data_IF_275385590918
#
_entry.id   IF_275385590918
#
_cell.length_a   1.000
_cell.length_b   1.000
_cell.length_c   1.000
_cell.angle_alpha   90.00
_cell.angle_beta   90.00
_cell.angle_gamma   90.00
#
_symmetry.space_group_name_H-M   'P 1'
#
loop_
_entity.id
_entity.type
_entity.pdbx_description
1 polymer ?
#
# COMPACT_ATOMS: atom_id res chain seq x y z
N UNK A 1 22.30 -0.67 -16.57
CA UNK A 1 22.03 0.72 -16.19
C UNK A 1 20.84 1.24 -15.84
N UNK A 2 20.21 2.73 -15.91
CA UNK A 2 18.92 3.37 -15.42
C UNK A 2 18.07 3.09 -16.63
N UNK A 3 18.55 2.65 -17.60
CA UNK A 3 17.50 2.48 -19.22
C UNK A 3 17.14 0.73 -18.52
N UNK A 4 17.46 -0.44 -17.45
CA UNK A 4 16.70 -0.77 -17.02
C UNK A 4 15.47 -0.81 -16.26
N UNK A 5 15.29 0.38 -16.11
CA UNK A 5 14.40 0.71 -14.99
C UNK A 5 13.07 1.60 -15.38
N UNK A 6 13.35 1.58 -17.24
CA UNK A 6 12.40 2.95 -17.92
C UNK A 6 11.15 2.52 -17.84
N UNK A 7 11.01 1.38 -17.91
CA UNK A 7 9.48 1.16 -17.81
C UNK A 7 8.51 0.38 -16.44
N UNK A 8 9.22 0.42 -15.78
CA UNK A 8 8.82 0.10 -14.18
C UNK A 8 8.32 1.22 -13.35
N UNK A 9 7.33 0.77 -12.97
CA UNK A 9 6.76 2.05 -12.10
C UNK A 9 6.81 2.30 -10.55
N UNK A 10 7.52 1.24 -10.16
CA UNK A 10 8.29 1.26 -8.74
C UNK A 10 9.53 1.01 -8.80
N UNK A 11 9.72 2.29 -9.51
CA UNK A 11 11.65 2.34 -10.16
C UNK A 11 12.36 2.29 -8.55
N UNK A 12 12.02 3.27 -7.38
CA UNK A 12 12.91 2.76 -6.37
C UNK A 12 13.05 1.59 -5.74
N UNK A 13 12.22 0.78 -5.86
CA UNK A 13 12.17 -0.84 -5.45
C UNK A 13 12.87 -1.72 -6.42
N UNK A 14 12.57 -1.51 -7.59
CA UNK A 14 13.11 -2.09 -8.47
C UNK A 14 14.72 -1.78 -8.59
N UNK A 15 15.21 -0.71 -8.63
CA UNK A 15 16.64 0.24 -7.91
C UNK A 15 17.22 -0.99 -7.08
N UNK A 16 16.76 -0.71 -6.10
CA UNK A 16 17.36 -1.72 -4.90
C UNK A 16 17.69 -3.08 -5.10
N UNK A 17 16.39 -3.54 -6.04
CA UNK A 17 16.28 -4.92 -6.04
C UNK A 17 17.94 -4.92 -6.93
N UNK A 18 18.20 -4.07 -7.89
CA UNK A 18 18.93 -4.40 -9.46
C UNK A 18 20.16 -4.22 -8.73
N UNK A 19 20.43 -3.63 -7.36
CA UNK A 19 21.74 -2.94 -6.82
C UNK A 19 21.71 -4.90 -5.98
N UNK A 20 21.20 -5.14 -5.76
CA UNK A 20 21.16 -6.29 -4.44
C UNK A 20 21.40 -7.52 -5.42
N UNK A 21 20.77 -7.54 -6.73
CA UNK A 21 21.43 -8.56 -7.74
C UNK A 21 22.82 -8.63 -8.50
N UNK A 22 23.06 -7.43 -8.24
CA UNK A 22 24.78 -6.81 -8.25
C UNK A 22 25.61 -6.94 -7.16
N UNK A 23 25.45 -7.82 -6.15
CA UNK A 23 26.24 -7.47 -5.02
C UNK A 23 26.33 -6.31 -4.45
N UNK A 24 25.46 -5.43 -4.16
CA UNK A 24 25.31 -4.13 -3.19
C UNK A 24 24.57 -4.95 -1.84
N UNK A 25 24.72 -4.11 -1.20
CA UNK A 25 24.29 -4.19 -0.03
C UNK A 25 23.32 -2.94 0.24
N UNK A 26 22.10 -2.47 -0.30
CA UNK A 26 21.23 -1.35 0.00
C UNK A 26 20.54 -1.52 1.37
N UNK A 27 20.84 -0.41 2.23
CA UNK A 27 20.33 -0.14 3.46
C UNK A 27 19.03 1.07 3.65
N UNK A 28 18.04 0.63 4.28
CA UNK A 28 16.99 1.96 4.34
C UNK A 28 17.42 2.68 5.51
N UNK A 29 17.76 3.96 5.41
CA UNK A 29 17.76 4.60 6.59
C UNK A 29 16.59 5.99 6.73
N UNK A 30 16.32 5.78 7.89
CA UNK A 30 15.29 6.86 8.76
C UNK A 30 15.99 8.07 8.54
N UNK A 31 15.32 8.89 7.56
CA UNK A 31 16.29 10.35 7.52
C UNK A 31 15.21 11.54 8.05
N UNK A 32 14.57 10.76 9.28
CA UNK A 32 14.00 11.58 10.16
C UNK A 32 14.22 13.06 11.02
N UNK A 33 13.54 14.09 10.79
CA UNK A 33 14.50 15.40 11.61
C UNK A 33 15.47 15.58 10.35
N UNK A 34 15.88 15.11 9.44
CA UNK A 34 16.50 15.44 8.10
C UNK A 34 15.25 16.37 7.12
N UNK A 35 14.72 14.95 6.99
CA UNK A 35 13.93 15.56 4.95
C UNK A 35 12.65 15.42 5.76
N UNK A 36 11.60 16.28 5.76
CA UNK A 36 10.34 16.16 6.07
C UNK A 36 9.63 15.87 3.88
N UNK A 37 8.50 15.50 3.77
CA UNK A 37 8.09 15.37 2.64
C UNK A 37 6.79 15.02 2.63
N UNK A 38 5.58 16.20 2.09
CA UNK A 38 4.47 15.81 1.60
C UNK A 38 4.05 15.57 0.71
N UNK A 39 3.42 13.81 0.61
CA UNK A 39 3.19 13.12 -0.15
C UNK A 39 2.14 13.93 -1.19
N UNK A 40 1.05 13.99 -0.31
CA UNK A 40 -0.50 14.25 -0.72
C UNK A 40 -0.78 14.95 -0.09
N UNK A 41 -1.52 16.56 -0.57
CA UNK A 41 -2.24 17.58 0.53
C UNK A 41 -3.67 16.97 0.54
N UNK A 42 -4.26 16.27 -0.36
CA UNK A 42 -5.77 16.16 -0.65
C UNK A 42 -6.17 14.37 -0.72
N UNK A 43 -6.86 13.92 -0.15
CA UNK A 43 -7.55 12.09 -0.74
C UNK A 43 -7.84 12.81 -2.02
N UNK A 44 -7.96 13.15 -2.72
CA UNK A 44 -8.04 13.38 -4.80
C UNK A 44 -6.54 13.41 -4.90
N UNK A 45 -5.63 13.84 -4.21
CA UNK A 45 -4.08 13.86 -5.01
C UNK A 45 -3.76 12.57 -4.67
N UNK A 46 -3.78 12.02 -3.67
CA UNK A 46 -3.73 10.54 -3.39
C UNK A 46 -4.26 9.42 -4.30
N UNK A 47 -5.59 9.80 -4.36
CA UNK A 47 -6.54 9.10 -5.72
C UNK A 47 -5.96 8.72 -6.67
N UNK A 48 -5.09 9.81 -7.55
CA UNK A 48 -4.37 9.92 -8.23
C UNK A 48 -3.56 9.58 -8.29
N UNK A 49 -2.74 9.98 -7.38
CA UNK A 49 -1.19 9.18 -6.94
C UNK A 49 -1.67 7.34 -7.69
N UNK A 50 -2.34 6.88 -6.75
CA UNK A 50 -2.77 5.19 -6.59
C UNK A 50 -3.19 5.07 -8.36
N UNK A 51 -4.00 6.08 -9.11
CA UNK A 51 -4.11 5.75 -10.31
C UNK A 51 -2.87 4.89 -11.83
N UNK A 52 -1.23 5.46 -10.85
CA UNK A 52 -0.11 4.89 -11.52
C UNK A 52 0.26 3.56 -10.60
N UNK A 53 0.13 3.53 -9.16
CA UNK A 53 0.52 2.31 -8.75
C UNK A 53 -0.56 1.20 -8.06
N UNK A 54 -2.15 1.40 -8.22
CA UNK A 54 -3.15 0.67 -7.77
C UNK A 54 -2.90 -0.50 -8.09
N UNK A 55 -3.04 -0.56 -9.94
CA UNK A 55 -3.04 -1.87 -10.71
C UNK A 55 -1.37 -2.32 -11.24
N UNK A 56 -0.80 -1.55 -11.01
CA UNK A 56 0.41 -2.10 -11.55
C UNK A 56 1.67 -2.50 -10.39
N UNK A 57 1.44 -2.08 -9.04
CA UNK A 57 2.15 -2.88 -7.95
C UNK A 57 1.48 -3.56 -7.47
N UNK A 58 -0.04 -3.29 -6.87
CA UNK A 58 -0.63 -4.09 -6.31
C UNK A 58 -1.33 -5.37 -7.03
N UNK A 59 -2.06 -5.08 -8.13
CA UNK A 59 -2.67 -5.88 -9.40
C UNK A 59 -1.32 -6.58 -10.13
N UNK A 60 -0.12 -6.21 -9.83
CA UNK A 60 0.99 -6.72 -10.88
C UNK A 60 0.77 -6.55 -12.85
N UNK A 61 0.10 -5.81 -12.93
CA UNK A 61 -1.10 -5.94 -14.15
C UNK A 61 -2.62 -6.62 -14.60
N UNK A 62 -2.08 -8.21 -12.95
CA UNK A 62 -3.29 -8.63 -13.52
C UNK A 62 -4.43 -8.44 -12.98
N UNK A 63 -5.76 -8.82 -13.18
CA UNK A 63 -7.21 -8.22 -12.73
C UNK A 63 -7.29 -9.32 -11.53
N UNK A 64 -6.98 -10.47 -11.63
CA UNK A 64 -7.27 -11.62 -10.35
C UNK A 64 -5.91 -11.18 -9.22
N UNK A 65 -4.85 -10.85 -9.86
CA UNK A 65 -4.15 -10.84 -8.47
C UNK A 65 -4.81 -9.58 -7.45
N UNK A 66 -4.96 -8.39 -8.19
CA UNK A 66 -5.51 -7.16 -7.73
C UNK A 66 -7.18 -7.48 -6.70
N UNK A 67 -7.68 -8.33 -7.75
CA UNK A 67 -8.70 -8.37 -6.83
C UNK A 67 -8.73 -9.75 -5.26
N UNK A 68 -7.75 -10.40 -5.99
CA UNK A 68 -7.25 -11.06 -4.26
C UNK A 68 -6.66 -10.36 -3.48
N UNK A 69 -5.83 -9.61 -3.62
CA UNK A 69 -5.24 -8.42 -2.76
C UNK A 69 -6.94 -7.92 -2.28
N UNK A 70 -7.82 -6.84 -2.63
CA UNK A 70 -8.88 -6.14 -2.33
C UNK A 70 -9.76 -7.09 -1.32
N UNK A 71 -9.75 -8.33 -2.02
CA UNK A 71 -10.65 -9.68 -1.48
C UNK A 71 -9.83 -10.02 0.35
N UNK A 72 -8.93 -10.36 0.22
CA UNK A 72 -7.56 -10.29 1.37
C UNK A 72 -7.96 -9.11 2.45
N UNK A 73 -7.57 -8.27 1.67
CA UNK A 73 -7.81 -6.91 2.53
C UNK A 73 -8.90 -6.54 3.28
N UNK A 74 -9.85 -7.05 2.36
CA UNK A 74 -10.96 -6.48 2.94
C UNK A 74 -11.69 -7.43 4.26
N UNK A 75 -11.41 -8.72 3.91
CA UNK A 75 -11.68 -9.76 4.57
C UNK A 75 -10.63 -10.06 6.35
N UNK A 76 -9.54 -9.63 6.23
CA UNK A 76 -8.64 -8.98 7.06
C UNK A 76 -9.41 -7.69 7.69
N UNK A 77 -9.92 -6.73 7.51
CA UNK A 77 -10.27 -6.00 8.14
C UNK A 77 -11.71 -6.53 8.59
N UNK A 78 -12.90 -6.60 7.72
CA UNK A 78 -14.01 -6.77 7.92
C UNK A 78 -14.23 -8.12 8.80
N UNK A 79 -13.54 -8.80 8.55
CA UNK A 79 -13.43 -10.24 9.49
C UNK A 79 -13.57 -10.02 10.75
N UNK A 80 -12.36 -9.04 11.04
CA UNK A 80 -12.12 -8.72 12.99
C UNK A 80 -13.48 -8.32 13.12
N UNK A 81 -14.04 -7.53 12.56
CA UNK A 81 -15.15 -6.47 12.52
C UNK A 81 -15.89 -7.33 13.34
N UNK A 82 -16.18 -8.19 12.23
CA UNK A 82 -17.79 -9.01 12.21
C UNK A 82 -17.57 -10.34 13.20
N UNK A 83 -16.35 -10.70 13.00
CA UNK A 83 -16.30 -11.68 14.58
C UNK A 83 -16.36 -11.17 16.37
N UNK A 84 -15.96 -9.59 15.88
CA UNK A 84 -15.89 -9.17 17.05
C UNK A 84 -17.74 -9.16 17.70
N UNK A 85 -18.61 -8.65 16.54
CA UNK A 85 -19.84 -8.26 16.24
C UNK A 85 -21.07 -9.38 16.40
N UNK A 86 -20.69 -10.30 15.24
CA UNK A 86 -21.29 -11.30 15.70
C UNK A 86 -21.30 -12.71 16.27
N UNK A 87 -19.71 -12.95 16.46
CA UNK A 87 -19.45 -14.05 16.68
C UNK A 87 -19.40 -14.05 18.13
N UNK A 88 -19.77 -15.50 18.83
CA UNK A 88 -19.63 -15.83 20.35
C UNK A 88 -18.18 -16.62 20.82
N UNK A 89 -18.11 -16.87 21.90
CA UNK A 89 -17.33 -17.29 22.45
C UNK A 89 -15.62 -17.59 21.76
N UNK A 90 -14.91 -18.36 21.45
CA UNK A 90 -13.70 -18.72 20.78
C UNK A 90 -13.41 -17.97 19.87
N UNK A 91 -14.63 -17.58 19.00
CA UNK A 91 -14.45 -16.56 17.79
C UNK A 91 -14.17 -15.51 18.11
N UNK A 92 -15.08 -14.61 18.93
CA UNK A 92 -14.93 -13.38 19.54
C UNK A 92 -13.40 -13.07 20.03
N UNK A 93 -13.07 -13.85 21.10
CA UNK A 93 -11.64 -14.44 21.63
C UNK A 93 -10.48 -14.20 20.37
N UNK A 94 -10.79 -14.88 19.36
CA UNK A 94 -9.65 -14.46 18.52
C UNK A 94 -9.61 -13.59 17.71
N UNK A 95 -10.98 -12.86 17.81
CA UNK A 95 -11.44 -11.26 17.36
C UNK A 95 -10.59 -10.45 17.88
N UNK A 96 -10.98 -10.52 19.17
CA UNK A 96 -10.27 -9.56 20.45
C UNK A 96 -8.80 -9.73 20.28
N UNK A 97 -7.97 -10.84 20.50
CA UNK A 97 -6.72 -10.97 20.03
C UNK A 97 -6.33 -10.45 18.77
N UNK A 98 -7.22 -10.84 17.64
CA UNK A 98 -6.51 -10.36 16.60
C UNK A 98 -6.30 -8.86 16.80
N UNK A 99 -7.20 -8.15 16.97
CA UNK A 99 -7.72 -6.27 16.92
C UNK A 99 -6.11 -5.74 18.00
N UNK A 100 -5.74 -6.43 19.39
CA UNK A 100 -5.05 -6.39 20.23
C UNK A 100 -3.78 -6.41 19.69
N UNK A 101 -3.44 -7.37 18.74
CA UNK A 101 -2.38 -7.26 17.49
C UNK A 101 -1.84 -6.82 16.78
N UNK A 102 -2.83 -6.26 15.94
CA UNK A 102 -3.33 -5.28 14.94
C UNK A 102 -3.08 -3.70 15.52
N UNK A 103 -3.41 -3.52 16.79
CA UNK A 103 -3.03 -2.26 17.57
C UNK A 103 -1.55 -2.01 18.23
N UNK A 104 -1.45 -3.35 18.38
CA UNK A 104 0.30 -3.47 18.93
C UNK A 104 1.17 -2.89 17.69
N UNK A 105 0.60 -3.58 16.78
CA UNK A 105 1.59 -3.62 15.34
C UNK A 105 1.81 -2.12 15.02
N UNK A 106 0.51 -1.57 14.68
CA UNK A 106 0.51 -0.16 14.32
C UNK A 106 1.05 0.66 15.72
N UNK A 107 1.08 0.57 16.73
CA UNK A 107 2.10 1.65 17.77
C UNK A 107 3.49 0.76 17.95
N UNK A 108 3.63 -0.30 17.47
CA UNK A 108 5.29 -0.35 16.70
C UNK A 108 5.97 0.58 15.81
N UNK A 109 4.91 0.53 14.44
CA UNK A 109 4.90 0.85 13.09
C UNK A 109 5.26 2.48 13.62
N UNK A 110 4.55 3.60 14.49
CA UNK A 110 4.17 4.25 14.87
C UNK A 110 5.34 4.90 15.38
N UNK A 111 5.89 3.89 16.89
CA UNK A 111 7.15 3.78 17.23
C UNK A 111 8.38 4.11 16.39
N UNK A 112 8.56 3.18 15.61
CA UNK A 112 10.05 3.06 14.64
C UNK A 112 9.79 4.15 13.38
N UNK A 113 8.22 4.68 12.57
CA UNK A 113 8.16 5.76 11.76
C UNK A 113 8.38 7.65 12.40
N UNK A 114 8.27 7.29 14.01
CA UNK A 114 7.66 8.47 14.66
C UNK A 114 8.93 9.14 15.42
N UNK A 115 8.66 10.02 15.59
CA UNK A 115 9.33 10.85 17.18
C UNK A 115 8.99 9.90 18.39
N UNK A 116 9.64 9.84 19.17
CA UNK A 116 9.27 9.40 21.04
C UNK A 116 8.31 10.49 21.45
N UNK A 117 8.59 11.97 20.58
CA UNK A 117 7.20 12.94 21.28
C UNK A 117 6.40 12.72 19.97
N UNK A 118 6.86 13.05 19.13
CA UNK A 118 5.45 12.70 17.79
C UNK A 118 4.81 10.85 17.89
N UNK A 119 5.46 10.09 18.27
CA UNK A 119 5.18 8.97 18.47
C UNK A 119 4.32 8.58 19.57
N UNK A 120 4.02 9.35 20.83
CA UNK A 120 3.01 9.31 21.97
C UNK A 120 1.96 9.94 20.67
N UNK A 121 1.88 11.29 20.50
CA UNK A 121 1.28 12.02 20.31
C UNK A 121 0.15 11.37 19.13
N UNK A 122 1.19 10.56 18.56
CA UNK A 122 0.47 10.03 17.35
C UNK A 122 -0.06 8.58 17.86
N UNK A 123 0.43 7.71 18.91
CA UNK A 123 -0.03 6.84 19.12
C UNK A 123 -1.31 6.98 19.58
N UNK A 124 -2.08 8.54 20.53
CA UNK A 124 -3.00 8.93 21.37
C UNK A 124 -4.07 8.99 19.71
N UNK A 125 -3.68 9.89 18.92
CA UNK A 125 -4.54 9.94 17.30
C UNK A 125 -4.98 8.56 16.87
N UNK A 126 -4.00 7.90 16.86
CA UNK A 126 -3.97 6.75 15.90
C UNK A 126 -4.80 5.27 16.69
N UNK A 127 -5.29 5.62 17.79
CA UNK A 127 -6.39 4.92 18.41
C UNK A 127 -7.43 5.28 17.92
N UNK A 128 -8.04 6.60 17.54
CA UNK A 128 -8.88 6.84 17.21
C UNK A 128 -9.00 6.42 15.32
N UNK A 129 -8.36 6.44 15.01
CA UNK A 129 -8.37 6.25 13.55
C UNK A 129 -8.51 4.47 13.19
N UNK A 130 -8.47 3.61 14.73
CA UNK A 130 -8.74 2.56 14.31
C UNK A 130 -9.57 1.91 13.76
N UNK A 131 -10.48 2.63 14.40
CA UNK A 131 -12.62 2.17 14.11
C UNK A 131 -13.08 2.67 12.35
N UNK A 132 -11.77 3.59 11.86
CA UNK A 132 -12.21 4.23 10.64
C UNK A 132 -11.64 3.06 9.94
N UNK A 133 -10.24 2.61 10.03
CA UNK A 133 -9.75 1.21 9.56
C UNK A 133 -10.61 0.61 8.03
N UNK A 134 -11.58 -0.30 8.65
CA UNK A 134 -12.53 -0.46 7.45
C UNK A 134 -12.87 0.15 6.77
N UNK A 135 -13.20 1.59 7.56
CA UNK A 135 -13.78 2.22 5.79
C UNK A 135 -12.77 2.94 4.96
N UNK A 136 -11.46 3.06 5.56
CA UNK A 136 -10.65 3.38 4.94
C UNK A 136 -9.72 2.04 3.80
N UNK A 137 -10.21 1.28 4.42
CA UNK A 137 -10.11 -0.25 3.55
C UNK A 137 -10.92 0.02 2.17
N UNK A 138 -12.19 -0.06 2.26
CA UNK A 138 -13.25 -0.11 1.17
C UNK A 138 -13.23 1.21 0.41
N UNK A 139 -12.52 2.22 0.96
CA UNK A 139 -11.96 3.63 -0.17
C UNK A 139 -10.64 3.68 -0.73
N UNK A 140 -9.82 2.77 -0.42
CA UNK A 140 -8.58 2.35 -0.81
C UNK A 140 -9.06 0.97 -2.31
N UNK A 141 -9.80 0.25 -1.38
CA UNK A 141 -10.24 -1.17 -2.59
C UNK A 141 -11.13 -0.20 -3.86
N UNK A 142 -12.16 0.80 -3.49
CA UNK A 142 -12.50 1.64 -4.60
C UNK A 142 -11.42 2.40 -5.63
N UNK A 143 -10.44 3.04 -4.80
CA UNK A 143 -9.54 3.93 -5.74
C UNK A 143 -9.07 2.66 -6.25
N UNK A 144 -8.30 1.90 -5.60
CA UNK A 144 -7.53 0.28 -6.96
C UNK A 144 -8.56 0.18 -7.50
N UNK A 145 -9.56 -0.36 -7.59
CA UNK A 145 -10.38 -0.95 -8.84
C UNK A 145 -10.53 0.29 -9.58
N UNK A 146 -10.98 1.98 -9.28
CA UNK A 146 -11.34 2.75 -10.48
C UNK A 146 -9.92 2.75 -10.91
N UNK A 147 -8.45 2.52 -10.68
CA UNK A 147 -7.24 3.16 -11.01
C UNK A 147 -7.29 1.38 -12.44
N UNK A 148 -7.36 0.82 -11.57
CA UNK A 148 -7.68 -0.45 -12.82
C UNK A 148 -8.52 -0.15 -14.25
N UNK A 149 -9.87 0.53 -13.80
CA UNK A 149 -10.83 0.92 -14.49
C UNK A 149 -9.90 1.77 -15.85
N UNK A 150 -9.24 2.47 -15.18
CA UNK A 150 -8.88 3.76 -16.02
C UNK A 150 -7.76 2.93 -16.65
N UNK A 151 -6.97 2.12 -16.53
CA UNK A 151 -5.82 2.04 -17.13
C UNK A 151 -6.55 0.89 -18.33
N UNK A 152 -7.70 -0.07 -17.76
CA UNK A 152 -8.21 -0.42 -19.55
C UNK A 152 -9.10 0.55 -20.66
N UNK A 153 -9.78 1.39 -19.67
CA UNK A 153 -10.17 2.74 -20.34
C UNK A 153 -9.31 3.36 -21.59
N UNK A 154 -8.45 3.55 -20.96
CA UNK A 154 -6.90 4.35 -21.14
C UNK A 154 -5.99 3.75 -22.25
N UNK A 155 -6.19 2.32 -22.35
CA UNK A 155 -4.95 1.53 -22.78
C UNK A 155 -4.09 1.44 -22.23
N UNK A 156 -3.59 1.54 -20.79
CA UNK A 156 -2.68 1.92 -20.25
C UNK A 156 -2.05 2.52 -18.75
N UNK A 157 -1.31 2.83 -17.99
CA UNK A 157 -1.21 3.75 -16.65
C UNK A 157 -0.41 5.65 -17.93
N UNK A 158 -1.47 6.30 -17.50
CA UNK A 158 -1.41 7.34 -17.17
C UNK A 158 -0.16 8.22 -15.83
N UNK A 159 0.86 8.55 -16.49
CA UNK A 159 1.74 9.28 -15.06
C UNK A 159 2.09 10.60 -15.81
N UNK A 160 2.07 11.62 -15.88
CA UNK A 160 2.57 12.79 -15.80
C UNK A 160 2.66 13.33 -17.06
N UNK A 161 1.01 13.65 -17.85
CA UNK A 161 0.83 13.39 -19.22
C UNK A 161 1.38 12.96 -20.20
N UNK A 162 1.71 11.61 -20.05
CA UNK A 162 2.01 10.82 -21.07
C UNK A 162 1.00 9.31 -20.20
N UNK A 163 0.56 8.97 -21.55
CA UNK A 163 0.01 6.92 -21.10
C UNK A 163 0.89 6.09 -21.20
N UNK A 164 1.53 5.12 -20.83
CA UNK A 164 2.24 4.15 -21.10
C UNK A 164 1.16 2.72 -21.38
N UNK A 165 1.68 2.49 -22.73
CA UNK A 165 1.24 1.15 -23.08
C UNK A 165 1.14 -0.12 -22.08
N UNK A 166 -0.42 -0.56 -21.72
CA UNK A 166 -0.40 -1.68 -20.43
C UNK A 166 0.63 -3.10 -20.75
N UNK A 167 0.98 -3.30 -22.47
CA UNK A 167 1.56 -4.27 -22.82
C UNK A 167 3.35 -4.40 -22.63
N UNK A 168 3.50 -3.00 -22.97
CA UNK A 168 4.41 -1.97 -22.66
C UNK A 168 5.11 -2.26 -21.14
N UNK A 169 4.29 -2.09 -20.92
CA UNK A 169 4.36 -2.05 -19.04
C UNK A 169 4.62 -3.15 -18.28
N UNK A 170 3.60 -4.25 -19.12
CA UNK A 170 4.42 -6.07 -18.52
C UNK A 170 5.07 -6.17 -19.22
N UNK A 171 5.69 -6.02 -20.28
CA UNK A 171 7.01 -6.68 -20.93
C UNK A 171 8.33 -6.16 -20.56
N UNK A 172 8.27 -4.66 -19.82
CA UNK A 172 9.18 -3.67 -19.27
C UNK A 172 9.21 -4.33 -17.35
N UNK A 173 8.35 -4.74 -17.03
CA UNK A 173 8.42 -5.01 -15.56
C UNK A 173 9.63 -6.01 -15.08
N UNK A 174 10.16 -5.90 -14.61
CA UNK A 174 11.42 -6.46 -13.67
C UNK A 174 11.53 -6.85 -12.49
N UNK A 175 10.56 -6.21 -11.73
CA UNK A 175 10.41 -5.71 -10.40
C UNK A 175 10.41 -8.06 -9.95
N UNK A 176 10.47 -8.01 -8.77
CA UNK A 176 10.68 -9.70 -8.44
C UNK A 176 10.21 -9.38 -6.82
N UNK A 177 8.83 -9.64 -6.60
CA UNK A 177 8.60 -9.58 -5.02
C UNK A 177 8.20 -10.76 -4.91
N UNK A 178 8.66 -12.25 -5.17
CA UNK A 178 8.42 -13.04 -4.62
C UNK A 178 8.74 -13.81 -5.90
#
# INVERSE_FOLDING_TARGET
GLAWLKLEVADDVALAQMLKDHGARPSILNARGLVGLGFYDSVRQFAVGLEKTGFSVLGRYRVSVLLAVCTVGLWVEWGAVLALALGEGLVRGVALVSVVLALGSWARLGRWAGDPVIGWRWAGRTVWTVPLQPLAMVAFVAMALRAMVLVFVRGGVAWRGTVYPLAALRAGSRLRLW
#
